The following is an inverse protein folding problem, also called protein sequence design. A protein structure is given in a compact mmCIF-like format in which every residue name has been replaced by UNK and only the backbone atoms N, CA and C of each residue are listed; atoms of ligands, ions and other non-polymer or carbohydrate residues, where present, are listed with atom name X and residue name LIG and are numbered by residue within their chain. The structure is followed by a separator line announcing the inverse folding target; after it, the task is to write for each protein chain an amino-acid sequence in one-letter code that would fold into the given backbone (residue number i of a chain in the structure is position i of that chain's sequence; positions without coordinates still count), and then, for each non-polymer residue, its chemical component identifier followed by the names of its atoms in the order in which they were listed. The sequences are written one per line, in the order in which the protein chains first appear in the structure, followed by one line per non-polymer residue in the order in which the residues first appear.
data_IF_238402202905
#
_entry.id   IF_238402202905
#
_cell.length_a   1.000
_cell.length_b   1.000
_cell.length_c   1.000
_cell.angle_alpha   90.00
_cell.angle_beta   90.00
_cell.angle_gamma   90.00
#
_symmetry.space_group_name_H-M   'P 1'
#
loop_
_entity.id
_entity.type
_entity.pdbx_description
1 polymer ?
#
# COMPACT_ATOMS: atom_id res chain seq x y z
N UNK A 1 -20.05 5.04 -16.27
CA UNK A 1 -19.61 3.87 -15.97
C UNK A 1 -18.91 3.88 -14.47
N UNK A 2 -18.85 2.77 -14.19
CA UNK A 2 -18.83 2.79 -12.69
C UNK A 2 -17.24 2.56 -12.72
N UNK A 3 -16.07 3.62 -12.08
CA UNK A 3 -15.12 3.35 -12.03
C UNK A 3 -14.63 2.50 -10.78
N UNK A 4 -14.12 0.97 -10.81
CA UNK A 4 -14.12 0.11 -10.43
C UNK A 4 -12.59 0.37 -9.25
N UNK A 5 -12.46 1.47 -8.54
CA UNK A 5 -11.06 1.70 -8.09
C UNK A 5 -11.24 0.93 -6.63
N UNK A 6 -11.06 -0.28 -6.74
CA UNK A 6 -10.47 -1.34 -5.43
C UNK A 6 -9.59 -0.35 -4.75
N UNK A 7 -9.82 0.09 -3.99
CA UNK A 7 -9.06 0.57 -3.30
C UNK A 7 -8.33 0.06 -2.15
N UNK A 8 -6.71 -0.70 -2.16
CA UNK A 8 -6.60 -1.93 -1.57
C UNK A 8 -6.56 -0.76 -0.11
N UNK A 9 -7.03 -1.83 0.87
CA UNK A 9 -7.10 -1.64 2.21
C UNK A 9 -5.71 -1.99 2.70
N UNK A 10 -4.87 -0.66 3.61
CA UNK A 10 -3.79 -1.39 4.65
C UNK A 10 -4.60 -2.21 5.38
N UNK A 11 -3.77 -3.25 5.96
CA UNK A 11 -4.02 -3.87 7.14
C UNK A 11 -3.73 -2.95 8.40
N UNK A 12 -4.57 -2.95 9.60
CA UNK A 12 -3.97 -2.20 11.30
C UNK A 12 -2.61 -2.55 11.51
N UNK A 13 -2.02 -3.79 10.87
CA UNK A 13 -0.66 -3.88 11.49
C UNK A 13 0.05 -3.13 10.33
N UNK A 14 -0.25 -3.08 9.48
CA UNK A 14 1.02 -2.28 7.81
C UNK A 14 0.63 -1.13 7.99
N UNK A 15 -0.68 -0.68 8.20
CA UNK A 15 -0.98 0.73 8.48
C UNK A 15 0.30 1.36 9.84
N UNK A 16 0.28 0.47 10.53
CA UNK A 16 1.01 1.30 11.83
C UNK A 16 2.44 0.91 12.09
N UNK A 17 2.76 0.09 11.24
CA UNK A 17 4.37 0.11 10.63
C UNK A 17 4.59 0.83 9.76
N UNK A 18 4.10 1.64 9.00
CA UNK A 18 3.91 2.45 7.84
C UNK A 18 4.24 3.75 8.72
N UNK A 19 3.19 3.97 9.26
CA UNK A 19 3.27 5.65 10.71
C UNK A 19 4.27 5.58 11.26
N UNK A 20 4.83 4.26 11.99
CA UNK A 20 5.88 4.20 13.07
C UNK A 20 6.96 4.49 11.91
N UNK A 21 7.40 4.10 10.75
CA UNK A 21 8.72 4.26 10.03
C UNK A 21 8.18 5.73 9.43
N UNK A 22 7.69 6.44 9.37
CA UNK A 22 7.66 7.30 8.55
C UNK A 22 7.91 8.32 10.07
N UNK A 23 7.66 8.33 10.76
CA UNK A 23 7.52 9.05 12.53
C UNK A 23 9.31 9.07 12.85
N UNK A 24 9.87 7.98 12.61
CA UNK A 24 10.84 7.58 13.16
C UNK A 24 12.01 8.39 12.06
N UNK A 25 11.64 8.29 10.74
CA UNK A 25 12.88 8.46 9.63
C UNK A 25 12.38 10.20 9.75
N UNK A 26 11.45 10.91 10.11
CA UNK A 26 11.22 12.38 10.01
C UNK A 26 12.00 12.42 11.34
N UNK A 27 11.97 12.24 12.26
CA UNK A 27 13.29 12.28 13.45
C UNK A 27 14.65 12.16 13.13
N UNK A 28 15.14 11.44 12.52
CA UNK A 28 16.37 11.04 12.06
C UNK A 28 16.54 12.31 11.36
N UNK A 29 15.93 12.81 10.37
CA UNK A 29 16.33 13.74 9.79
C UNK A 29 16.20 15.36 10.39
N UNK A 30 15.69 15.03 11.82
CA UNK A 30 15.52 16.38 12.53
C UNK A 30 13.94 17.54 12.15
N UNK A 31 13.69 16.84 11.38
CA UNK A 31 12.57 17.91 11.02
C UNK A 31 11.10 17.58 11.98
N UNK A 32 11.20 18.59 12.01
CA UNK A 32 9.07 19.08 12.56
C UNK A 32 8.35 18.35 11.74
N UNK A 33 7.12 18.32 12.11
CA UNK A 33 6.10 17.84 11.50
C UNK A 33 5.68 19.00 10.52
N UNK A 34 5.86 20.43 10.82
CA UNK A 34 5.70 21.59 10.27
C UNK A 34 6.58 22.08 8.93
N UNK A 35 7.39 21.47 9.47
CA UNK A 35 9.22 21.10 8.40
C UNK A 35 8.42 20.90 7.01
N UNK A 36 8.63 19.51 7.57
CA UNK A 36 8.01 18.43 6.78
C UNK A 36 6.99 18.72 5.73
N UNK A 37 5.65 19.13 6.51
CA UNK A 37 4.55 19.21 5.50
C UNK A 37 4.77 20.60 5.22
N UNK A 38 4.92 22.03 5.05
CA UNK A 38 5.41 22.50 4.81
C UNK A 38 6.37 22.60 3.54
N UNK A 39 7.47 22.02 3.48
CA UNK A 39 8.35 21.35 2.27
C UNK A 39 7.62 20.30 1.33
N UNK A 40 6.64 19.45 2.00
CA UNK A 40 6.01 18.99 1.12
C UNK A 40 4.68 19.22 0.33
N UNK A 41 4.02 20.70 0.50
CA UNK A 41 3.10 21.31 0.64
C UNK A 41 2.06 20.39 0.85
N UNK A 42 2.12 19.51 2.38
CA UNK A 42 1.00 18.63 2.69
C UNK A 42 0.54 18.98 4.09
N UNK A 43 -0.52 18.82 4.66
CA UNK A 43 -1.60 19.86 5.83
C UNK A 43 -0.69 18.76 7.09
N UNK A 44 -0.35 19.53 7.81
CA UNK A 44 -0.01 19.17 9.61
C UNK A 44 -0.73 17.71 9.71
N UNK A 45 -2.11 17.96 9.86
CA UNK A 45 -2.53 17.01 10.43
C UNK A 45 -3.05 16.04 9.55
N UNK A 46 -3.09 16.21 8.37
CA UNK A 46 -2.70 14.91 7.20
C UNK A 46 -1.61 14.10 7.66
N UNK A 47 -0.21 15.05 7.76
CA UNK A 47 0.71 14.20 8.55
C UNK A 47 0.98 13.93 9.84
N UNK A 48 0.39 14.45 10.44
CA UNK A 48 0.34 13.42 11.66
C UNK A 48 -0.94 12.54 11.78
N UNK A 49 -1.72 12.43 11.05
CA UNK A 49 -2.54 11.49 11.07
C UNK A 49 -2.15 10.05 9.77
N UNK A 50 -1.21 10.61 9.09
CA UNK A 50 -0.12 9.44 8.62
C UNK A 50 0.63 8.69 9.80
N UNK A 51 1.08 9.90 10.50
CA UNK A 51 2.66 9.20 11.24
C UNK A 51 1.61 8.26 12.50
N UNK A 52 0.20 8.91 12.73
CA UNK A 52 -0.67 7.58 13.85
C UNK A 52 -1.11 6.68 12.92
N UNK A 53 -1.11 6.38 11.88
CA UNK A 53 -1.55 5.00 11.07
C UNK A 53 -3.03 5.29 11.06
N UNK A 54 -3.73 6.74 11.37
CA UNK A 54 -5.18 7.09 10.85
C UNK A 54 -5.52 7.12 9.42
N UNK A 55 -5.37 6.50 8.48
CA UNK A 55 -5.76 6.60 7.14
C UNK A 55 -5.83 5.01 6.44
N UNK A 56 -6.81 4.51 5.61
CA UNK A 56 -7.75 3.13 5.27
C UNK A 56 -6.85 2.96 3.87
N UNK A 57 -5.94 4.01 3.50
CA UNK A 57 -5.52 3.77 2.05
C UNK A 57 -4.31 4.71 2.09
N UNK A 58 -3.34 4.06 0.57
CA UNK A 58 -2.18 5.06 0.47
C UNK A 58 -2.70 6.42 -0.39
N UNK A 59 -2.83 7.43 0.16
CA UNK A 59 -3.23 8.42 -0.97
C UNK A 59 -1.88 8.71 -0.97
N UNK A 60 -1.87 10.02 -2.41
CA UNK A 60 -0.99 10.46 -2.97
C UNK A 60 0.20 11.14 -2.20
N UNK A 61 -0.60 11.37 -1.08
CA UNK A 61 0.12 12.61 -0.37
C UNK A 61 0.71 11.65 0.79
N UNK A 62 0.08 10.59 1.26
CA UNK A 62 0.76 9.72 1.68
C UNK A 62 2.41 8.88 1.13
N UNK A 63 1.93 9.07 0.12
CA UNK A 63 3.36 8.75 -1.35
C UNK A 63 4.34 9.52 -1.65
N UNK A 64 4.03 10.87 -1.43
CA UNK A 64 4.99 12.06 -1.44
C UNK A 64 5.58 12.38 -0.23
N UNK A 65 4.80 11.74 1.02
CA UNK A 65 5.97 11.45 1.79
C UNK A 65 6.65 11.07 1.99
N UNK A 66 6.20 9.49 2.07
CA UNK A 66 7.30 8.24 2.03
C UNK A 66 8.21 8.50 0.86
N UNK A 67 7.87 8.65 -0.21
CA UNK A 67 9.06 9.06 -1.21
C UNK A 67 10.24 10.14 -0.77
N UNK A 68 9.45 10.72 -0.14
CA UNK A 68 10.57 11.84 0.31
C UNK A 68 11.44 11.61 1.43
N UNK A 69 10.87 10.58 2.24
CA UNK A 69 11.83 10.15 3.42
C UNK A 69 12.39 8.67 3.04
N UNK A 70 12.23 8.32 1.60
CA UNK A 70 12.90 7.10 1.30
C UNK A 70 12.47 5.70 1.67
N UNK A 71 11.02 6.23 2.52
CA UNK A 71 10.21 4.55 2.93
C UNK A 71 9.69 4.27 1.30
N UNK A 72 9.78 2.74 1.47
CA UNK A 72 8.95 1.82 0.54
C UNK A 72 7.54 1.67 0.57
N UNK A 73 6.74 2.47 -0.09
CA UNK A 73 5.33 1.68 -0.12
C UNK A 73 4.55 1.33 -1.18
N UNK A 74 4.34 -0.04 -0.94
CA UNK A 74 3.47 -0.69 -1.74
C UNK A 74 2.13 0.06 -1.67
N UNK A 75 1.46 0.23 -2.44
CA UNK A 75 0.49 1.63 -3.00
C UNK A 75 -0.29 0.98 -3.73
N UNK A 76 0.15 -0.51 -4.11
CA UNK A 76 -0.96 -1.96 -4.75
C UNK A 76 -0.61 -0.99 -6.39
N UNK A 77 0.09 0.07 -7.47
CA UNK A 77 0.13 0.66 -8.49
C UNK A 77 1.51 0.12 -9.00
N UNK A 78 2.44 -0.65 -8.18
CA UNK A 78 3.49 -1.72 -8.76
C UNK A 78 4.10 -2.28 -7.75
N UNK A 79 3.78 -4.02 -8.30
CA UNK A 79 4.75 -4.88 -8.75
C UNK A 79 3.67 -6.06 -8.87
N UNK A 80 3.88 -6.67 -10.85
CA UNK A 80 3.05 -8.00 -11.08
C UNK A 80 3.75 -9.10 -10.01
N UNK A 81 4.97 -9.03 -9.18
CA UNK A 81 5.30 -9.71 -8.92
C UNK A 81 4.52 -10.13 -7.09
N UNK A 82 4.02 -9.25 -6.70
CA UNK A 82 3.40 -9.38 -5.19
C UNK A 82 2.02 -10.59 -5.17
N UNK A 83 1.43 -9.59 -6.89
CA UNK A 83 0.18 -10.76 -6.99
C UNK A 83 0.65 -12.03 -7.23
N UNK A 84 1.44 -12.07 -7.95
CA UNK A 84 2.14 -13.48 -8.67
C UNK A 84 2.38 -14.68 -7.40
N UNK A 85 3.26 -13.89 -6.49
CA UNK A 85 3.37 -14.65 -5.03
C UNK A 85 2.37 -14.86 -4.10
N UNK A 86 1.46 -13.99 -3.97
CA UNK A 86 -0.06 -14.40 -3.89
C UNK A 86 -0.79 -15.59 -3.93
N UNK A 87 -1.18 -15.25 -5.49
CA UNK A 87 -1.27 -16.14 -6.53
C UNK A 87 -0.23 -17.97 -6.58
N UNK A 88 0.83 -17.72 -6.26
CA UNK A 88 1.53 -19.23 -5.76
C UNK A 88 1.22 -19.57 -4.42
N UNK A 89 1.09 -18.86 -3.49
CA UNK A 89 0.63 -19.41 -2.17
C UNK A 89 -0.79 -19.59 -2.01
N UNK A 90 -1.57 -18.84 -2.96
CA UNK A 90 -2.91 -19.87 -2.86
C UNK A 90 -3.66 -21.03 -3.14
N UNK A 91 -2.50 -21.18 -4.30
CA UNK A 91 -2.16 -22.21 -5.34
C UNK A 91 -1.45 -23.61 -4.43
N UNK A 92 -0.63 -23.42 -3.31
CA UNK A 92 -0.47 -24.26 -2.74
C UNK A 92 -0.77 -24.60 -1.24
N UNK A 93 -2.36 -24.32 -0.64
CA UNK A 93 -2.84 -24.27 0.24
C UNK A 93 -4.13 -25.38 0.41
N UNK A 94 -4.48 -26.12 -0.80
CA UNK A 94 -4.94 -27.09 -0.91
C UNK A 94 -5.24 -27.31 -2.14
N UNK A 95 -5.44 -28.91 -3.12
CA UNK A 95 -5.98 -28.93 -4.08
C UNK A 95 -7.45 -28.16 -4.51
N UNK A 96 -8.39 -27.70 -3.92
CA UNK A 96 -8.98 -27.27 -4.14
C UNK A 96 -8.87 -25.78 -5.07
N UNK A 97 -8.28 -24.93 -4.04
CA UNK A 97 -7.73 -23.51 -4.74
C UNK A 97 -7.17 -24.07 -6.03
N UNK A 98 -6.13 -25.04 -5.92
CA UNK A 98 -5.44 -25.36 -7.39
C UNK A 98 -6.34 -25.61 -8.38
N UNK A 99 -7.48 -26.23 -8.44
CA UNK A 99 -8.36 -26.33 -9.38
C UNK A 99 -9.04 -25.33 -9.69
N UNK A 100 -9.83 -24.48 -8.44
CA UNK A 100 -10.52 -23.19 -8.70
C UNK A 100 -8.94 -22.25 -9.98
N UNK A 101 -8.50 -22.59 -9.41
CA UNK A 101 -7.36 -21.57 -10.04
C UNK A 101 -6.77 -21.66 -11.62
N UNK A 102 -6.71 -23.08 -11.82
CA UNK A 102 -6.65 -23.74 -13.30
C UNK A 102 -8.07 -23.33 -13.72
N UNK A 103 -9.37 -23.47 -13.56
CA UNK A 103 -10.68 -23.37 -14.02
C UNK A 103 -11.04 -21.48 -14.60
N UNK A 104 -10.10 -21.01 -13.64
CA UNK A 104 -9.70 -19.38 -13.91
C UNK A 104 -9.34 -19.12 -15.70
N UNK A 105 -8.09 -19.91 -15.22
CA UNK A 105 -6.90 -19.46 -15.86
C UNK A 105 -7.21 -20.17 -17.66
N UNK A 106 -8.15 -21.21 -17.29
CA UNK A 106 -8.96 -22.01 -18.85
C UNK A 106 -10.00 -21.06 -19.40
N UNK A 107 -10.67 -20.72 -18.39
CA UNK A 107 -11.87 -19.63 -18.60
C UNK A 107 -11.23 -17.88 -19.70
N UNK A 108 -10.25 -17.64 -18.64
CA UNK A 108 -9.77 -16.08 -19.54
C UNK A 108 -9.02 -16.65 -20.73
N UNK A 109 -8.53 -17.96 -21.11
CA UNK A 109 -7.93 -18.60 -22.18
C UNK A 109 -8.99 -18.32 -23.15
N UNK A 110 -9.99 -18.75 -22.82
CA UNK A 110 -11.33 -19.25 -23.84
C UNK A 110 -11.92 -17.25 -24.13
N UNK A 111 -11.49 -16.42 -23.38
CA UNK A 111 -12.01 -15.19 -23.75
C UNK A 111 -11.67 -14.57 -25.21
N UNK A 112 -10.71 -15.39 -25.81
CA UNK A 112 -10.08 -14.97 -27.02
C UNK A 112 -10.88 -14.33 -28.16
#
# INVERSE_FOLDING_TARGET
MISNMQTNRKSVLAAKQLGDALRHRRKELGLTLEQLASKLNVDVGQLSRFERAEFKIVSRNLQKVAAFLQIQVDDGVGEPDCIVEQFAELLGRSARHRAAAIALVRALQELR
#
